data_IF_738103946295
#
_entry.id   IF_738103946295
#
_cell.length_a   1.000
_cell.length_b   1.000
_cell.length_c   1.000
_cell.angle_alpha   90.00
_cell.angle_beta   90.00
_cell.angle_gamma   90.00
#
_symmetry.space_group_name_H-M   'P 1'
#
loop_
_entity.id
_entity.type
_entity.pdbx_description
1 polymer ?
#
# COMPACT_ATOMS: atom_id res chain seq x y z
N UNK A 1 -5.28 3.33 -0.92
CA UNK A 1 -5.75 3.54 -2.36
C UNK A 1 -7.56 3.13 -2.56
N UNK A 2 -8.33 3.55 -2.25
CA UNK A 2 -9.62 3.17 -1.74
C UNK A 2 -10.60 3.13 -2.61
N UNK A 3 -10.85 2.39 -3.32
CA UNK A 3 -12.06 2.67 -4.44
C UNK A 3 -13.50 3.22 -3.99
N UNK A 4 -13.61 4.43 -3.90
CA UNK A 4 -14.50 5.22 -3.39
C UNK A 4 -15.76 5.80 -4.59
N UNK A 5 -15.66 5.54 -6.00
CA UNK A 5 -15.92 6.29 -7.14
C UNK A 5 -16.12 5.37 -8.08
N UNK A 6 -17.35 5.31 -8.34
CA UNK A 6 -17.59 4.47 -9.56
C UNK A 6 -17.41 5.64 -11.13
N UNK A 7 -16.82 5.76 -11.66
CA UNK A 7 -16.25 6.56 -12.84
C UNK A 7 -16.98 6.03 -14.15
N UNK A 8 -17.42 4.95 -14.31
CA UNK A 8 -18.47 4.29 -15.82
C UNK A 8 -18.83 2.98 -15.33
N UNK A 9 -19.87 2.90 -15.62
CA UNK A 9 -21.16 2.08 -15.51
C UNK A 9 -22.17 1.74 -14.41
N UNK A 10 -22.90 0.94 -13.94
CA UNK A 10 -23.18 0.88 -12.46
C UNK A 10 -22.10 0.59 -11.31
N UNK A 11 -22.54 1.48 -10.42
CA UNK A 11 -21.68 1.85 -8.75
C UNK A 11 -21.94 0.41 -8.69
N UNK A 12 -20.99 -0.36 -7.55
CA UNK A 12 -21.24 -1.45 -7.11
C UNK A 12 -22.04 -1.16 -5.31
N UNK A 13 -22.81 -2.84 -5.01
CA UNK A 13 -23.74 -2.45 -4.05
C UNK A 13 -23.27 -1.76 -2.59
N UNK A 14 -23.79 -1.11 -1.80
CA UNK A 14 -23.10 -0.76 -0.81
C UNK A 14 -22.38 0.57 -0.70
N UNK A 15 -22.00 1.22 0.33
CA UNK A 15 -21.11 2.35 0.38
C UNK A 15 -19.77 1.42 0.26
N UNK A 16 -18.93 2.86 -0.30
CA UNK A 16 -17.37 2.40 -0.72
C UNK A 16 -16.48 2.57 0.70
N UNK A 17 -15.16 2.26 0.78
CA UNK A 17 -14.78 1.51 -0.28
C UNK A 17 -14.88 0.40 -0.59
N UNK A 18 -15.13 0.00 -2.24
CA UNK A 18 -15.80 -1.46 -2.17
C UNK A 18 -14.38 -2.25 -2.80
N UNK A 19 -13.33 -1.95 -2.64
CA UNK A 19 -12.01 -2.30 -2.42
C UNK A 19 -10.77 -1.49 -1.92
N UNK A 20 -9.75 -2.26 -1.21
CA UNK A 20 -8.68 -1.05 -1.19
C UNK A 20 -7.07 -1.83 -1.20
N UNK A 21 -6.29 -0.99 -1.64
CA UNK A 21 -4.82 -1.36 -2.35
C UNK A 21 -3.78 -0.78 -1.24
N UNK A 22 -2.76 -1.20 -0.78
CA UNK A 22 -1.78 -0.83 -0.23
C UNK A 22 -0.58 -1.52 -0.75
N UNK A 23 0.51 -0.58 -0.83
CA UNK A 23 1.98 -0.33 -1.36
C UNK A 23 2.82 -0.01 0.00
N UNK A 24 3.43 -1.16 0.24
CA UNK A 24 4.73 -1.20 1.53
C UNK A 24 6.31 -1.68 1.33
N UNK A 25 6.61 -0.78 1.85
CA UNK A 25 7.94 -1.50 1.08
C UNK A 25 8.63 -2.73 1.99
N UNK A 26 9.01 -3.54 1.46
CA UNK A 26 9.26 -5.19 1.98
C UNK A 26 10.52 -5.69 1.77
N UNK A 27 11.50 -4.79 1.98
CA UNK A 27 13.12 -5.00 1.67
C UNK A 27 13.57 -4.22 0.78
N UNK A 28 14.97 -4.38 0.29
CA UNK A 28 15.87 -3.59 -0.42
C UNK A 28 15.06 -4.19 -1.51
N UNK A 29 14.76 -3.28 -2.88
CA UNK A 29 13.97 -3.22 -3.93
C UNK A 29 12.75 -4.14 -4.26
N UNK A 30 12.27 -4.12 -3.14
CA UNK A 30 10.78 -5.20 -2.60
C UNK A 30 9.64 -4.23 -2.05
N UNK A 31 8.61 -4.60 -2.86
CA UNK A 31 7.60 -3.40 -2.54
C UNK A 31 6.31 -5.01 -2.36
N UNK A 32 5.67 -5.00 -1.19
CA UNK A 32 4.38 -5.92 -1.14
C UNK A 32 3.21 -4.96 -1.20
N UNK A 33 2.15 -5.48 -2.75
CA UNK A 33 0.90 -5.21 -2.68
C UNK A 33 -0.13 -6.08 -1.87
N UNK A 34 -0.91 -5.44 -0.99
CA UNK A 34 -2.05 -5.99 -0.44
C UNK A 34 -3.14 -5.22 -1.37
N UNK A 35 -4.33 -6.12 -1.79
CA UNK A 35 -5.47 -5.82 -2.18
C UNK A 35 -6.43 -6.56 -1.50
N UNK A 36 -7.44 -5.99 -1.11
CA UNK A 36 -8.58 -6.61 -0.01
C UNK A 36 -10.07 -6.14 -1.06
N UNK A 37 -10.91 -6.95 -1.18
CA UNK A 37 -12.23 -7.00 -2.11
C UNK A 37 -13.04 -6.47 -0.68
N UNK A 38 -13.76 -5.16 -0.40
CA UNK A 38 -14.16 -4.56 0.38
C UNK A 38 -15.65 -4.80 0.07
N UNK A 39 -16.26 -4.71 -0.47
CA UNK A 39 -17.81 -4.81 -1.24
C UNK A 39 -18.48 -5.57 -0.46
N UNK A 40 -19.92 -5.16 -0.50
CA UNK A 40 -20.85 -5.81 0.90
C UNK A 40 -20.90 -7.49 0.73
N UNK A 41 -21.08 -7.63 1.60
CA UNK A 41 -21.35 -9.64 1.79
C UNK A 41 -23.05 -9.58 0.88
N UNK A 42 -23.79 -8.26 0.63
CA UNK A 42 -25.29 -8.36 0.68
C UNK A 42 -25.14 -8.44 -1.11
N UNK A 43 -24.00 -7.74 -2.05
CA UNK A 43 -23.12 -8.18 -3.58
C UNK A 43 -22.60 -9.53 -3.27
N UNK A 44 -22.79 -10.94 -2.66
CA UNK A 44 -22.17 -11.97 -2.80
C UNK A 44 -22.33 -12.59 -3.97
N UNK A 45 -22.58 -12.04 -5.21
CA UNK A 45 -22.30 -11.93 -6.76
C UNK A 45 -21.55 -10.85 -7.12
N UNK A 46 -21.23 -9.91 -6.10
CA UNK A 46 -19.89 -9.21 -6.93
C UNK A 46 -18.47 -9.62 -6.37
N UNK A 47 -17.52 -9.55 -7.59
CA UNK A 47 -16.61 -9.71 -7.81
C UNK A 47 -15.69 -8.68 -8.27
N UNK A 48 -14.15 -8.45 -8.03
CA UNK A 48 -13.53 -7.64 -8.58
C UNK A 48 -12.87 -8.70 -9.76
N UNK A 49 -12.87 -8.71 -10.94
CA UNK A 49 -12.38 -9.24 -12.17
C UNK A 49 -10.67 -8.54 -13.00
N UNK A 50 -10.71 -7.33 -12.75
CA UNK A 50 -9.34 -6.73 -12.66
C UNK A 50 -9.03 -5.86 -12.24
N UNK A 51 -7.93 -5.48 -11.89
CA UNK A 51 -7.16 -4.06 -11.14
C UNK A 51 -6.55 -3.65 -11.84
N UNK A 52 -6.36 -2.41 -11.78
CA UNK A 52 -5.08 -1.94 -12.66
C UNK A 52 -4.46 -0.82 -11.97
N UNK A 53 -3.30 -0.45 -11.69
CA UNK A 53 -2.14 0.53 -10.97
C UNK A 53 -1.24 1.38 -12.56
N UNK A 54 -0.58 2.32 -11.80
CA UNK A 54 0.24 2.65 -12.44
C UNK A 54 1.81 2.81 -11.37
N UNK A 55 2.85 3.07 -12.20
CA UNK A 55 4.31 3.20 -11.79
C UNK A 55 4.83 4.24 -12.59
N UNK A 56 5.31 5.18 -11.33
CA UNK A 56 5.89 6.39 -11.45
C UNK A 56 7.05 6.63 -13.05
N UNK A 57 7.58 5.17 -13.15
CA UNK A 57 8.87 5.29 -13.61
C UNK A 57 8.77 3.76 -14.57
N UNK A 58 8.91 4.02 -15.64
CA UNK A 58 8.44 2.97 -16.79
C UNK A 58 9.75 2.16 -16.99
N UNK A 59 10.94 2.75 -16.45
CA UNK A 59 11.86 1.57 -16.66
C UNK A 59 12.08 0.58 -15.51
N UNK A 60 11.43 0.80 -14.40
CA UNK A 60 10.78 -0.46 -13.60
C UNK A 60 10.00 -1.38 -13.36
N UNK A 61 9.31 -1.26 -15.17
CA UNK A 61 8.53 -2.25 -15.07
C UNK A 61 9.21 -3.05 -15.92
N UNK A 62 10.39 -3.43 -16.78
CA UNK A 62 11.16 -4.03 -17.53
C UNK A 62 11.19 -5.40 -16.64
N UNK A 63 11.85 -5.62 -15.21
CA UNK A 63 12.33 -6.22 -14.55
C UNK A 63 11.63 -6.57 -13.46
N UNK A 64 10.75 -5.62 -13.20
CA UNK A 64 9.59 -5.99 -11.81
C UNK A 64 9.12 -7.75 -12.05
N UNK A 65 8.87 -8.63 -11.13
CA UNK A 65 8.64 -9.48 -10.59
C UNK A 65 7.43 -9.83 -9.75
N UNK A 66 6.22 -10.39 -9.97
CA UNK A 66 5.44 -11.31 -8.28
C UNK A 66 5.71 -11.95 -8.10
N UNK A 67 5.82 -11.63 -7.30
CA UNK A 67 5.52 -13.14 -6.24
C UNK A 67 4.38 -13.21 -5.50
N UNK A 68 3.60 -14.36 -5.66
CA UNK A 68 2.00 -14.78 -4.74
C UNK A 68 2.49 -14.82 -3.15
N UNK A 69 1.43 -13.93 -2.36
CA UNK A 69 1.97 -14.45 -0.71
C UNK A 69 0.97 -14.95 0.34
N UNK A 70 -0.22 -14.87 -0.87
CA UNK A 70 -1.11 -15.52 -0.18
C UNK A 70 -1.67 -16.81 0.76
N UNK A 71 -1.96 -17.38 1.16
CA UNK A 71 -1.95 -18.77 2.06
C UNK A 71 -2.81 -19.30 2.68
N UNK A 72 -3.68 -18.08 2.72
CA UNK A 72 -5.37 -18.36 3.54
C UNK A 72 -6.49 -18.70 2.48
N UNK A 73 -7.53 -19.35 3.30
CA UNK A 73 -8.38 -19.49 2.37
C UNK A 73 -9.55 -18.73 1.86
N UNK A 74 -9.09 -17.05 2.62
CA UNK A 74 -9.79 -16.12 2.09
C UNK A 74 -8.31 -15.50 1.09
N UNK A 75 -7.79 -15.79 0.48
CA UNK A 75 -6.48 -15.55 -0.32
C UNK A 75 -7.36 -15.54 -1.65
N UNK A 76 -7.28 -14.96 -2.81
CA UNK A 76 -7.36 -14.80 -4.12
C UNK A 76 -6.05 -14.77 -4.87
N UNK A 77 -5.56 -15.70 -5.48
CA UNK A 77 -4.33 -15.24 -6.35
C UNK A 77 -4.99 -14.42 -7.68
N UNK A 78 -4.39 -13.80 -8.49
CA UNK A 78 -4.74 -12.91 -9.92
C UNK A 78 -4.43 -14.40 -11.06
N UNK A 79 -5.32 -14.88 -12.00
CA UNK A 79 -4.80 -15.72 -12.80
C UNK A 79 -4.22 -15.04 -13.61
N UNK A 80 -3.99 -14.23 -14.44
CA UNK A 80 -2.69 -13.51 -14.83
C UNK A 80 -2.46 -12.20 -14.56
N UNK A 81 -0.85 -11.47 -14.60
CA UNK A 81 -0.21 -10.07 -14.80
C UNK A 81 0.09 -9.60 -15.58
N UNK A 82 -0.74 -8.51 -16.29
CA UNK A 82 -0.17 -8.02 -17.52
C UNK A 82 0.44 -6.86 -17.17
N UNK A 83 1.81 -6.68 -17.64
CA UNK A 83 2.52 -5.12 -17.82
C UNK A 83 2.98 -4.26 -19.14
N UNK A 84 2.54 -2.94 -19.04
CA UNK A 84 3.18 -2.41 -20.18
C UNK A 84 2.77 -1.07 -20.07
N UNK A 85 4.01 -0.69 -19.56
CA UNK A 85 3.81 1.53 -19.75
C UNK A 85 3.04 2.22 -20.69
N UNK A 86 1.95 2.60 -19.67
CA UNK A 86 0.84 3.36 -20.57
C UNK A 86 0.07 2.65 -21.56
N UNK A 87 0.03 1.45 -22.12
CA UNK A 87 -0.63 0.82 -22.53
C UNK A 87 -1.45 -0.05 -22.13
N UNK A 88 -2.08 -0.48 -20.36
CA UNK A 88 -3.16 -1.02 -19.99
C UNK A 88 -4.63 -0.25 -20.35
N UNK A 89 -5.80 -0.69 -20.61
CA UNK A 89 -6.56 -0.69 -20.50
C UNK A 89 -7.68 -1.25 -19.61
N UNK A 90 -7.92 -0.71 -18.50
CA UNK A 90 -8.81 -1.08 -17.48
C UNK A 90 -10.70 -1.71 -17.74
N UNK A 91 -10.40 -2.68 -17.66
CA UNK A 91 -11.47 -3.63 -18.23
C UNK A 91 -12.92 -2.49 -17.72
N UNK A 92 -13.78 -2.27 -18.64
CA UNK A 92 -15.33 -2.17 -18.36
C UNK A 92 -15.56 -0.14 -18.20
N UNK A 93 -13.98 0.11 -18.27
CA UNK A 93 -13.22 1.74 -17.90
C UNK A 93 -14.07 3.00 -18.98
N UNK A 94 -14.12 2.32 -20.05
CA UNK A 94 -14.67 3.32 -21.53
C UNK A 94 -13.32 4.12 -21.86
N UNK A 95 -13.52 5.20 -21.83
CA UNK A 95 -12.36 6.36 -22.83
C UNK A 95 -11.46 6.62 -21.84
N UNK A 96 -11.94 6.80 -19.99
CA UNK A 96 -11.08 7.27 -19.20
C UNK A 96 -10.02 6.09 -18.58
N UNK A 97 -10.27 5.04 -19.06
CA UNK A 97 -9.97 3.71 -18.20
C UNK A 97 -8.40 3.24 -19.30
N UNK A 98 -7.86 4.07 -20.09
CA UNK A 98 -6.90 4.11 -20.72
C UNK A 98 -5.77 4.56 -19.63
N UNK A 99 -4.49 3.90 -19.97
CA UNK A 99 -3.27 4.58 -19.53
C UNK A 99 -2.19 3.79 -18.33
N UNK A 100 -3.10 2.60 -18.00
CA UNK A 100 -2.00 1.87 -16.73
C UNK A 100 -1.23 1.20 -16.83
N UNK A 101 -0.13 0.69 -16.06
CA UNK A 101 0.91 -0.07 -16.58
C UNK A 101 0.68 -1.43 -16.00
N UNK A 102 0.06 -1.69 -15.00
CA UNK A 102 0.03 -3.08 -14.21
C UNK A 102 -1.69 -3.80 -14.42
N UNK A 103 -1.82 -4.73 -14.91
CA UNK A 103 -3.21 -5.30 -14.63
C UNK A 103 -3.06 -6.79 -14.06
N UNK A 104 -3.51 -6.93 -12.83
CA UNK A 104 -3.93 -7.53 -12.39
C UNK A 104 -5.30 -8.49 -12.46
N UNK A 105 -5.64 -9.71 -13.49
CA UNK A 105 -6.53 -10.30 -13.87
C UNK A 105 -7.43 -11.21 -13.17
N UNK A 106 -8.62 -11.44 -12.26
CA UNK A 106 -9.10 -12.39 -11.67
C UNK A 106 -9.62 -13.18 -12.36
N UNK A 107 -10.16 -14.45 -12.13
CA UNK A 107 -11.11 -15.36 -12.52
C UNK A 107 -12.44 -14.60 -12.29
N UNK A 108 -13.18 -15.05 -13.49
CA UNK A 108 -14.75 -14.33 -13.81
C UNK A 108 -15.54 -15.31 -13.51
N UNK A 109 -15.28 -16.91 -13.24
CA UNK A 109 -15.58 -18.15 -13.58
C UNK A 109 -15.42 -18.51 -11.50
N UNK A 110 -16.38 -19.37 -10.85
CA UNK A 110 -15.58 -20.50 -10.24
C UNK A 110 -15.64 -21.51 -10.90
N UNK A 111 -14.73 -21.82 -11.27
CA UNK A 111 -14.63 -23.00 -12.13
C UNK A 111 -14.56 -24.07 -11.12
N UNK A 112 -15.64 -24.90 -11.62
CA UNK A 112 -16.24 -25.86 -10.39
C UNK A 112 -15.53 -26.98 -9.90
N UNK A 113 -14.17 -26.88 -9.32
CA UNK A 113 -13.78 -27.83 -8.32
C UNK A 113 -13.82 -27.62 -6.73
N UNK A 114 -13.27 -28.51 -5.81
CA UNK A 114 -13.62 -28.60 -4.58
C UNK A 114 -13.25 -27.55 -4.01
N UNK A 115 -12.28 -26.95 -4.13
CA UNK A 115 -11.06 -26.04 -4.08
C UNK A 115 -11.44 -24.45 -3.94
N UNK A 116 -12.76 -23.69 -3.85
CA UNK A 116 -13.24 -22.62 -3.88
C UNK A 116 -13.04 -21.91 -4.45
N UNK A 117 -14.16 -20.85 -4.62
CA UNK A 117 -14.48 -19.45 -5.53
C UNK A 117 -12.93 -19.19 -5.97
N UNK A 118 -12.42 -19.08 -7.17
CA UNK A 118 -11.67 -18.52 -7.75
C UNK A 118 -11.80 -17.08 -8.02
N UNK A 119 -12.94 -16.49 -8.27
CA UNK A 119 -13.35 -14.97 -7.96
C UNK A 119 -12.47 -14.40 -6.86
N UNK A 120 -12.30 -13.30 -7.06
CA UNK A 120 -12.02 -12.24 -6.28
C UNK A 120 -12.73 -11.93 -5.10
N UNK A 121 -13.96 -12.17 -4.44
CA UNK A 121 -14.90 -11.56 -4.26
C UNK A 121 -14.89 -11.21 -2.27
N UNK A 122 -16.25 -10.25 -1.80
CA UNK A 122 -16.08 -9.68 -0.73
C UNK A 122 -15.39 -10.90 0.00
N UNK A 123 -14.55 -10.06 1.20
CA UNK A 123 -13.34 -10.64 2.31
C UNK A 123 -12.26 -10.90 1.79
N UNK A 124 -12.29 -11.63 0.71
CA UNK A 124 -11.42 -12.13 0.05
C UNK A 124 -10.33 -10.86 -0.10
N UNK A 125 -8.63 -11.17 0.41
CA UNK A 125 -7.49 -10.82 -0.30
C UNK A 125 -6.35 -11.58 -1.04
N UNK A 126 -5.70 -10.51 -1.71
CA UNK A 126 -4.46 -11.15 -2.59
C UNK A 126 -3.42 -10.06 -2.33
N UNK A 127 -1.85 -11.11 -1.92
CA UNK A 127 -0.89 -10.13 -1.71
C UNK A 127 0.15 -10.57 -2.42
N UNK A 128 1.13 -9.56 -2.74
CA UNK A 128 2.04 -9.98 -3.72
C UNK A 128 3.04 -9.19 -3.15
N UNK A 129 4.20 -10.29 -3.18
CA UNK A 129 5.91 -9.21 -3.05
C UNK A 129 6.24 -8.76 -4.67
N UNK A 130 6.30 -7.38 -4.84
CA UNK A 130 7.49 -7.16 -6.16
C UNK A 130 8.08 -6.44 -5.97
N UNK A 131 9.26 -7.72 -6.42
CA UNK A 131 10.33 -7.32 -6.66
C UNK A 131 11.11 -6.79 -7.42
N UNK A 132 12.26 -6.00 -7.99
CA UNK A 132 12.49 -4.88 -9.02
C UNK A 132 14.15 -6.30 -9.30
N UNK A 133 14.57 -6.78 -10.08
CA UNK A 133 15.76 -7.27 -10.37
C UNK A 133 16.69 -6.51 -11.23
N UNK A 134 16.52 -5.16 -11.30
CA UNK A 134 17.28 -4.59 -12.40
C UNK A 134 18.35 -3.58 -11.55
N UNK A 135 19.22 -2.71 -12.47
CA UNK A 135 20.15 -2.22 -11.61
C UNK A 135 19.77 -0.86 -10.99
N UNK A 136 18.39 -0.01 -11.74
CA UNK A 136 18.20 1.03 -11.53
C UNK A 136 17.72 1.25 -9.96
N UNK A 137 18.17 2.46 -9.08
CA UNK A 137 18.66 2.18 -7.71
C UNK A 137 17.01 3.28 -7.53
N UNK A 138 15.88 3.25 -6.61
CA UNK A 138 14.76 4.11 -6.15
C UNK A 138 13.59 3.32 -6.06
N UNK A 139 13.51 1.87 -6.41
CA UNK A 139 12.32 1.38 -6.47
C UNK A 139 11.81 0.83 -5.34
N UNK A 140 10.95 1.44 -4.78
CA UNK A 140 10.05 1.49 -3.57
C UNK A 140 8.18 1.99 -3.74
N UNK A 141 7.31 1.79 -2.77
CA UNK A 141 6.34 2.08 -2.48
C UNK A 141 5.85 3.37 -3.01
N UNK A 142 6.47 4.52 -2.78
CA UNK A 142 6.13 5.82 -3.34
C UNK A 142 6.04 5.59 -5.14
N UNK A 143 6.57 4.62 -5.84
CA UNK A 143 6.11 4.82 -7.05
C UNK A 143 4.89 4.29 -7.81
N UNK A 144 4.16 3.66 -6.94
CA UNK A 144 2.85 3.51 -6.88
C UNK A 144 1.51 4.32 -7.33
N UNK A 145 2.11 5.63 -6.63
CA UNK A 145 1.54 6.83 -6.23
C UNK A 145 1.23 7.65 -7.70
N UNK A 146 1.54 7.15 -9.09
CA UNK A 146 1.10 7.84 -9.95
C UNK A 146 -0.06 7.47 -10.61
N UNK A 147 -0.62 8.74 -11.37
CA UNK A 147 -1.37 8.71 -11.63
C UNK A 147 -1.71 8.80 -13.52
N UNK A 148 -2.97 7.69 -14.16
CA UNK A 148 -2.71 8.20 -15.81
C UNK A 148 -3.08 9.84 -15.92
N UNK A 149 -3.02 9.63 -17.39
CA UNK A 149 -3.40 11.27 -18.03
C UNK A 149 -5.14 11.35 -17.82
N UNK A 150 -5.71 10.56 -17.24
CA UNK A 150 -6.83 10.44 -16.95
C UNK A 150 -7.27 11.02 -15.14
N UNK A 151 -6.21 11.07 -14.58
CA UNK A 151 -6.10 11.40 -13.13
C UNK A 151 -7.30 10.41 -12.40
N UNK A 152 -6.49 8.93 -12.83
CA UNK A 152 -6.93 7.70 -12.28
C UNK A 152 -5.57 7.18 -11.68
N UNK A 153 -5.52 6.98 -10.29
CA UNK A 153 -4.19 6.27 -9.49
C UNK A 153 -4.33 4.81 -9.60
N UNK A 154 -5.74 4.75 -9.82
CA UNK A 154 -5.72 3.00 -9.89
C UNK A 154 -7.51 2.73 -10.55
N UNK A 155 -7.62 1.45 -11.05
CA UNK A 155 -9.04 1.12 -11.25
C UNK A 155 -8.84 -0.07 -10.94
N UNK A 156 -10.36 -0.53 -10.88
CA UNK A 156 -10.88 -2.08 -10.91
C UNK A 156 -12.36 -2.19 -11.61
N UNK A 157 -12.27 -3.37 -12.04
CA UNK A 157 -13.56 -3.58 -12.66
C UNK A 157 -14.51 -4.91 -11.80
N UNK A 158 -15.85 -4.36 -11.31
CA UNK A 158 -16.36 -4.87 -10.73
C UNK A 158 -17.58 -5.00 -11.57
N UNK A 159 -17.74 -6.92 -11.65
CA UNK A 159 -18.85 -7.27 -12.08
C UNK A 159 -19.84 -8.08 -11.07
N UNK A 160 -20.57 -8.54 -11.47
CA UNK A 160 -21.98 -9.62 -10.74
C UNK A 160 -22.74 -8.60 -10.19
N UNK A 161 -22.91 -7.48 -10.47
CA UNK A 161 -23.82 -6.15 -10.05
C UNK A 161 -25.65 -6.69 -10.47
N UNK A 162 -26.26 -7.26 -9.26
CA UNK A 162 -27.72 -7.92 -9.78
C UNK A 162 -28.35 -7.12 -10.60
N UNK A 163 -29.23 -7.79 -11.19
CA UNK A 163 -30.27 -7.21 -12.21
C UNK A 163 -31.06 -6.07 -11.80
N UNK A 164 -31.77 -5.28 -12.49
CA UNK A 164 -32.16 -3.93 -12.04
C UNK A 164 -31.15 -2.43 -12.56
N UNK A 165 -30.24 -2.46 -12.20
CA UNK A 165 -28.91 -1.76 -12.62
C UNK A 165 -28.92 -1.55 -14.29
N UNK A 166 -28.30 -0.46 -14.68
CA UNK A 166 -28.42 -0.52 -16.24
C UNK A 166 -27.39 -1.19 -16.78
N UNK A 167 -26.52 -1.40 -15.71
CA UNK A 167 -25.44 -2.34 -16.66
C UNK A 167 -25.06 -3.35 -15.42
N UNK A 168 -24.36 -4.50 -15.75
CA UNK A 168 -23.80 -5.28 -14.63
C UNK A 168 -22.75 -5.67 -14.04
N UNK A 169 -22.13 -4.74 -14.70
CA UNK A 169 -20.44 -4.31 -14.02
C UNK A 169 -20.22 -2.10 -14.53
N UNK A 170 -19.56 -2.12 -13.67
CA UNK A 170 -18.85 -1.15 -13.11
C UNK A 170 -17.21 -1.04 -12.75
N UNK A 171 -17.00 0.71 -13.23
CA UNK A 171 -15.42 0.77 -12.76
C UNK A 171 -15.38 1.69 -12.33
N UNK A 172 -14.46 1.41 -10.56
CA UNK A 172 -14.03 1.96 -9.64
C UNK A 172 -13.08 2.84 -9.58
N UNK A 173 -12.58 3.99 -8.91
CA UNK A 173 -11.28 4.41 -8.92
C UNK A 173 -10.93 4.84 -7.74
N UNK A 174 -9.22 4.73 -6.89
CA UNK A 174 -9.40 5.35 -6.06
C UNK A 174 -9.13 6.53 -6.33
N UNK A 175 -8.73 7.64 -4.83
CA UNK A 175 -8.44 8.85 -4.71
C UNK A 175 -7.05 8.99 -4.44
N UNK A 176 -6.21 9.67 -5.04
CA UNK A 176 -5.07 10.33 -4.25
C UNK A 176 -4.94 9.74 -3.54
N UNK A 177 -4.77 9.30 -2.14
CA UNK A 177 -4.00 9.01 -0.75
C UNK A 177 -2.95 9.67 -0.40
N UNK A 178 -2.57 10.78 0.03
CA UNK A 178 -1.44 10.48 0.44
C UNK A 178 -0.80 10.44 0.81
N UNK A 179 0.20 9.84 0.92
CA UNK A 179 1.35 8.77 2.23
C UNK A 179 1.58 10.16 3.31
N UNK A 180 0.74 9.98 3.95
CA UNK A 180 1.53 10.61 5.58
C UNK A 180 2.45 9.92 5.81
N UNK A 181 3.94 10.87 5.68
CA UNK A 181 5.57 9.95 5.99
C UNK A 181 5.02 9.36 7.69
N UNK A 182 5.35 8.41 7.04
CA UNK A 182 5.43 7.56 8.17
C UNK A 182 6.65 8.42 9.16
N UNK A 183 7.83 9.31 8.94
CA UNK A 183 8.76 9.89 9.83
C UNK A 183 8.29 10.88 10.81
N UNK A 184 6.96 10.93 11.36
CA UNK A 184 6.57 11.56 12.32
C UNK A 184 6.74 11.13 13.20
N UNK A 185 6.38 9.45 13.49
CA UNK A 185 6.59 8.64 14.41
C UNK A 185 8.10 8.74 15.15
N UNK A 186 9.45 9.13 14.33
CA UNK A 186 10.42 9.04 15.00
C UNK A 186 11.25 10.40 15.33
N UNK A 187 10.69 11.09 14.51
CA UNK A 187 11.46 12.05 15.46
C UNK A 187 10.60 12.10 17.11
N UNK A 188 9.43 12.21 17.33
CA UNK A 188 8.48 12.30 18.90
C UNK A 188 9.29 11.71 19.89
N UNK A 189 10.05 10.81 19.76
CA UNK A 189 11.10 9.18 20.43
C UNK A 189 12.68 9.94 21.04
N UNK A 190 13.00 11.07 19.57
CA UNK A 190 14.38 11.44 20.03
C UNK A 190 14.29 12.83 20.66
N UNK A 191 12.99 13.52 20.48
CA UNK A 191 13.03 14.62 21.02
C UNK A 191 12.90 15.68 22.46
N UNK A 192 12.81 14.25 23.17
CA UNK A 192 12.30 14.16 24.95
C UNK A 192 13.00 14.13 25.79
N UNK A 193 14.42 13.14 24.92
CA UNK A 193 15.74 12.34 26.20
C UNK A 193 16.62 13.39 25.76
N UNK A 194 16.51 14.34 25.55
CA UNK A 194 17.85 15.38 24.98
C UNK A 194 17.79 16.59 25.96
N UNK A 195 17.12 16.60 27.36
CA UNK A 195 17.32 18.06 28.02
C UNK A 195 17.27 17.97 29.68
N UNK A 196 17.76 16.76 30.04
CA UNK A 196 17.16 16.31 31.40
C UNK A 196 18.63 16.31 31.94
N UNK A 197 19.91 16.85 32.09
CA UNK A 197 21.30 15.86 32.54
C UNK A 197 21.65 17.48 32.37
N UNK A 198 21.70 18.72 32.57
CA UNK A 198 23.12 19.81 33.17
C UNK A 198 22.10 20.77 34.31
N UNK A 199 21.99 20.39 35.63
CA UNK A 199 21.83 20.97 36.77
C UNK A 199 22.30 19.70 38.06
N UNK A 200 23.49 19.20 38.05
CA UNK A 200 23.75 18.91 39.47
C UNK A 200 25.30 18.31 39.19
N UNK A 201 25.87 19.54 39.17
CA UNK A 201 27.61 19.98 39.17
C UNK A 201 27.95 21.12 39.60
N UNK A 202 27.10 22.12 40.24
CA UNK A 202 27.50 23.42 41.29
C UNK A 202 27.18 23.31 42.59
N UNK A 203 28.19 23.08 43.49
CA UNK A 203 28.27 23.68 45.01
C UNK A 203 28.67 22.80 45.94
N UNK A 204 29.63 22.74 46.63
CA UNK A 204 30.07 24.13 46.99
C UNK A 204 31.88 23.49 47.39
N UNK A 205 32.66 24.09 46.90
CA UNK A 205 34.10 24.47 47.87
C UNK A 205 33.60 25.51 48.98
N UNK A 206 34.07 24.60 50.54
CA UNK A 206 33.84 25.79 51.23
C UNK A 206 35.70 25.69 51.58
N UNK A 207 36.41 26.48 51.22
CA UNK A 207 37.75 26.92 51.80
C UNK A 207 37.64 27.62 53.37
N UNK A 208 37.87 25.98 54.32
CA UNK A 208 38.20 27.04 55.73
C UNK A 208 39.57 27.38 56.34
N UNK A 209 40.56 28.43 56.31
CA UNK A 209 41.42 28.92 56.44
C UNK A 209 41.48 28.56 57.87
N UNK A 210 42.78 28.71 58.20
CA UNK A 210 43.28 28.70 59.93
C UNK A 210 43.86 27.30 60.55
N UNK A 211 44.52 27.49 61.40
CA UNK A 211 45.71 28.12 61.89
C UNK A 211 46.68 27.28 62.01
N UNK A 212 48.28 27.52 62.49
CA UNK A 212 49.36 27.23 62.16
C UNK A 212 49.77 26.26 64.08
N UNK A 213 50.67 25.64 63.96
CA UNK A 213 51.20 25.17 65.50
C UNK A 213 52.19 24.73 65.37
N UNK A 214 53.41 24.98 65.24
CA UNK A 214 54.64 24.12 65.87
C UNK A 214 54.43 22.44 66.22
N UNK A 215 56.16 22.67 66.44
CA UNK A 215 57.49 22.10 67.44
C UNK A 215 58.55 21.46 66.97
N UNK A 216 59.65 21.25 66.88
CA UNK A 216 60.77 20.60 67.19
C UNK A 216 61.22 19.53 66.60
N UNK A 217 62.36 19.17 65.87
CA UNK A 217 63.00 19.08 66.45
C UNK A 217 63.46 17.64 67.61
N UNK A 218 64.65 16.78 67.08
CA UNK A 218 65.64 16.85 67.25
C UNK A 218 66.29 15.17 66.77
N UNK A 219 67.87 15.34 66.90
CA UNK A 219 68.60 14.01 65.63
C UNK A 219 68.40 12.59 66.27
#
# INVERSE_FOLDING_TARGET
>A
MDLNTAYNGTPPLGTGPWGRATFDDFGPNSVKLTMENLASVSGASQFISNWTFNVADDDFLRELRFTYLGTGLDSCEAQSIDIGAGTIKARGGGKRGFGFDIALNFATSNGGGPTGSKRFTPGKTSVYQLTYTGSKSGFGASLFNAVTNNDLLTSAHIQGIPSGSKTTSGAATGAATVPEPSSLVLWSLFGVAGLGMSIAARRRRVDHNGSPDRTAGHP
#
